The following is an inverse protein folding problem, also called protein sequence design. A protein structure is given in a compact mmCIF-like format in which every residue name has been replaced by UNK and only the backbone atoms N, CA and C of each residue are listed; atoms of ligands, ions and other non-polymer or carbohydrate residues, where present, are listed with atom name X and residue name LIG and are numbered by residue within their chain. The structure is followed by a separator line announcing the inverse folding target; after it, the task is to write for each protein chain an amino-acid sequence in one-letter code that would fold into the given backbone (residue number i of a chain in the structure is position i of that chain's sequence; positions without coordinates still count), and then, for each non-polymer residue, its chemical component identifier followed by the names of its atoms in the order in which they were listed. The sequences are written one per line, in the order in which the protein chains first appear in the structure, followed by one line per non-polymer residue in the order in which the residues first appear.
data_IF_837183165614
#
_entry.id   IF_837183165614
#
_cell.length_a   1.000
_cell.length_b   1.000
_cell.length_c   1.000
_cell.angle_alpha   90.00
_cell.angle_beta   90.00
_cell.angle_gamma   90.00
#
_symmetry.space_group_name_H-M   'P 1'
#
loop_
_entity.id
_entity.type
_entity.pdbx_description
1 polymer ?
#
# COMPACT_ATOMS: atom_id res chain seq x y z
N UNK A 1 -1.22 -18.64 -18.80
CA UNK A 1 -0.09 -17.41 -18.04
C UNK A 1 0.21 -18.00 -16.88
N UNK A 2 1.74 -18.21 -16.75
CA UNK A 2 2.65 -18.13 -15.37
C UNK A 2 2.95 -16.76 -14.97
N UNK A 3 2.07 -16.57 -14.53
CA UNK A 3 2.51 -15.01 -13.32
C UNK A 3 3.79 -15.64 -12.73
N UNK A 4 5.49 -15.53 -12.67
CA UNK A 4 6.22 -16.64 -12.13
C UNK A 4 6.35 -15.74 -10.58
N UNK A 5 6.31 -16.48 -9.96
CA UNK A 5 7.25 -15.81 -8.14
C UNK A 5 6.37 -14.82 -7.97
N UNK A 6 6.24 -14.53 -6.24
CA UNK A 6 5.88 -13.86 -5.75
C UNK A 6 7.24 -12.38 -5.96
N UNK A 7 7.07 -11.13 -5.54
CA UNK A 7 7.94 -10.51 -5.25
C UNK A 7 9.12 -10.70 -4.39
N UNK A 8 9.34 -11.96 -3.61
CA UNK A 8 9.64 -12.38 -2.28
C UNK A 8 10.90 -13.21 -3.07
N UNK A 9 10.46 -14.08 -4.11
CA UNK A 9 10.82 -15.59 -4.62
C UNK A 9 11.72 -14.45 -5.80
N UNK A 10 10.95 -13.85 -6.53
CA UNK A 10 12.16 -12.80 -7.21
C UNK A 10 13.65 -12.32 -6.35
N UNK A 11 12.90 -11.66 -5.29
CA UNK A 11 14.14 -10.96 -4.20
C UNK A 11 15.24 -12.15 -3.97
N UNK A 12 14.70 -13.71 -3.62
CA UNK A 12 15.77 -14.67 -3.67
C UNK A 12 16.16 -14.99 -4.37
N UNK A 13 15.77 -15.21 -5.67
CA UNK A 13 16.25 -15.65 -6.62
C UNK A 13 17.50 -14.64 -7.52
N UNK A 14 17.61 -13.36 -6.99
CA UNK A 14 18.53 -12.29 -7.15
C UNK A 14 19.48 -12.60 -6.23
N UNK A 15 18.92 -12.88 -4.84
CA UNK A 15 19.81 -12.74 -3.76
C UNK A 15 20.90 -14.51 -3.74
N UNK A 16 20.47 -15.37 -4.76
CA UNK A 16 21.29 -16.31 -5.03
C UNK A 16 22.20 -16.07 -6.27
N UNK A 17 22.51 -14.83 -6.52
CA UNK A 17 23.28 -14.29 -7.69
C UNK A 17 24.13 -13.55 -7.04
N UNK A 18 23.70 -13.45 -5.40
CA UNK A 18 24.89 -12.58 -4.66
C UNK A 18 24.54 -11.11 -4.30
N UNK A 19 22.95 -10.68 -5.35
CA UNK A 19 22.52 -9.56 -5.04
C UNK A 19 22.27 -9.05 -3.62
N UNK A 20 21.89 -7.52 -3.34
CA UNK A 20 21.35 -7.29 -2.31
C UNK A 20 20.05 -6.87 -2.63
N UNK A 21 18.85 -7.51 -2.76
CA UNK A 21 17.21 -7.48 -3.20
C UNK A 21 16.97 -6.41 -1.97
N UNK A 22 15.80 -5.75 -2.18
CA UNK A 22 15.31 -4.84 -1.35
C UNK A 22 13.81 -4.63 -1.75
N UNK A 23 12.49 -5.62 -1.09
CA UNK A 23 11.02 -4.90 -1.45
C UNK A 23 10.39 -3.98 -0.84
N UNK A 24 10.12 -2.73 -1.52
CA UNK A 24 9.59 -1.49 -1.18
C UNK A 24 8.31 -1.09 -2.26
N UNK A 25 7.14 -0.44 -1.40
CA UNK A 25 6.18 0.15 -2.23
C UNK A 25 6.75 1.51 -2.78
N UNK A 26 5.99 1.65 -3.23
CA UNK A 26 6.58 2.90 -4.44
C UNK A 26 6.53 4.31 -3.44
N UNK A 27 5.67 4.33 -2.47
CA UNK A 27 5.91 5.11 -1.62
C UNK A 27 7.09 5.51 -0.75
N UNK A 28 7.44 4.39 0.10
CA UNK A 28 8.66 4.05 0.95
C UNK A 28 9.63 4.09 0.04
N UNK A 29 9.99 3.75 -0.95
CA UNK A 29 10.91 3.94 -1.93
C UNK A 29 11.01 5.61 -2.39
N UNK A 30 10.32 5.95 -2.57
CA UNK A 30 10.14 7.75 -2.92
C UNK A 30 10.63 8.07 -1.35
N UNK A 31 10.71 7.81 -0.36
CA UNK A 31 11.10 8.25 0.84
C UNK A 31 12.74 8.28 1.04
N UNK A 32 12.84 6.94 0.81
CA UNK A 32 14.43 6.37 0.59
C UNK A 32 15.27 7.23 -0.58
N UNK A 33 14.61 7.60 -1.51
CA UNK A 33 15.02 7.97 -2.55
C UNK A 33 14.15 9.29 -3.11
N UNK A 34 14.29 10.63 -2.20
CA UNK A 34 13.61 11.41 -2.43
C UNK A 34 13.56 12.40 -3.68
N UNK A 35 14.91 12.49 -4.43
CA UNK A 35 15.27 12.36 -6.07
C UNK A 35 14.53 11.75 -7.02
N UNK A 36 13.67 10.26 -6.60
CA UNK A 36 14.10 9.64 -7.50
C UNK A 36 12.10 9.97 -7.72
N UNK A 37 11.78 10.03 -8.96
CA UNK A 37 10.14 10.56 -8.74
C UNK A 37 9.70 9.51 -9.99
N UNK A 38 8.56 9.03 -9.31
CA UNK A 38 7.46 8.14 -10.29
C UNK A 38 6.87 9.07 -11.64
N UNK A 39 6.97 9.11 -12.63
CA UNK A 39 5.75 9.64 -13.11
C UNK A 39 5.19 8.91 -14.22
N UNK A 40 3.96 9.13 -15.06
CA UNK A 40 2.81 8.57 -15.47
C UNK A 40 3.84 8.29 -16.99
N UNK A 41 3.64 7.52 -17.77
CA UNK A 41 3.84 6.79 -18.93
C UNK A 41 3.13 7.78 -19.68
N UNK A 42 3.94 8.42 -21.15
CA UNK A 42 3.46 9.47 -21.69
C UNK A 42 3.55 8.26 -22.91
N UNK A 43 2.43 8.36 -23.58
CA UNK A 43 2.42 7.71 -25.43
C UNK A 43 3.51 7.88 -25.89
N UNK A 44 3.60 9.49 -26.43
CA UNK A 44 4.60 9.53 -26.77
C UNK A 44 6.24 9.30 -26.44
N UNK A 45 6.18 8.67 -25.14
CA UNK A 45 7.78 8.37 -24.28
C UNK A 45 7.90 7.14 -25.57
N UNK A 46 9.59 7.39 -25.14
CA UNK A 46 10.20 6.51 -25.95
C UNK A 46 10.25 4.71 -24.81
N UNK A 47 9.49 3.17 -25.40
CA UNK A 47 10.46 2.02 -25.05
C UNK A 47 11.67 2.21 -24.87
N UNK A 48 12.52 2.71 -24.21
CA UNK A 48 13.79 2.45 -23.95
C UNK A 48 14.78 1.70 -23.50
N UNK A 49 16.37 2.16 -23.21
CA UNK A 49 17.09 1.32 -22.48
C UNK A 49 16.70 1.68 -20.93
N UNK A 50 17.48 0.29 -20.15
CA UNK A 50 17.01 0.44 -18.98
C UNK A 50 18.32 1.21 -18.61
N UNK A 51 19.67 1.88 -19.66
CA UNK A 51 20.54 2.99 -19.06
C UNK A 51 20.59 3.91 -18.23
N UNK A 52 21.30 4.12 -17.43
CA UNK A 52 20.92 4.88 -16.28
C UNK A 52 21.60 6.63 -16.80
N UNK A 53 22.36 6.47 -18.31
CA UNK A 53 22.93 7.71 -18.95
C UNK A 53 22.00 8.94 -19.50
N UNK A 54 22.08 10.19 -19.15
CA UNK A 54 21.76 10.94 -20.08
C UNK A 54 21.48 10.69 -21.61
N UNK A 55 20.97 11.17 -22.15
CA UNK A 55 20.65 11.13 -23.74
C UNK A 55 20.05 12.41 -24.18
N UNK A 56 19.96 12.43 -26.20
CA UNK A 56 19.31 13.14 -26.79
C UNK A 56 17.58 12.70 -26.44
N UNK A 57 17.33 12.06 -25.73
CA UNK A 57 15.49 11.64 -25.42
C UNK A 57 15.25 13.44 -24.64
N UNK A 58 14.25 13.87 -24.39
CA UNK A 58 13.75 15.18 -23.69
C UNK A 58 12.65 15.47 -23.10
N UNK A 59 12.45 15.37 -22.07
CA UNK A 59 10.90 15.95 -21.79
C UNK A 59 10.49 14.46 -21.72
N UNK A 60 8.69 14.74 -22.43
CA UNK A 60 7.90 13.34 -22.38
C UNK A 60 8.52 12.04 -23.07
N UNK A 61 9.68 12.19 -24.08
CA UNK A 61 10.35 11.16 -24.61
C UNK A 61 10.93 10.08 -23.33
N UNK A 62 11.47 10.87 -22.17
CA UNK A 62 11.80 9.97 -21.54
C UNK A 62 10.78 9.01 -20.28
N UNK A 63 9.18 9.35 -20.84
CA UNK A 63 8.58 9.11 -20.01
C UNK A 63 7.66 7.59 -20.77
N UNK A 64 8.69 7.10 -21.31
CA UNK A 64 8.70 5.86 -21.92
C UNK A 64 8.64 4.67 -21.05
N UNK A 65 8.29 3.19 -21.30
CA UNK A 65 8.75 2.09 -20.47
C UNK A 65 9.95 1.93 -20.68
N UNK A 66 10.99 1.36 -19.64
CA UNK A 66 12.54 1.60 -19.44
C UNK A 66 12.37 -0.35 -20.01
N UNK A 67 13.40 -0.93 -20.73
CA UNK A 67 13.40 -2.48 -20.82
C UNK A 67 14.90 -1.81 -21.69
N UNK A 68 15.67 -3.70 -21.44
CA UNK A 68 16.69 -3.93 -21.73
C UNK A 68 17.34 -3.96 -23.24
N UNK A 69 18.05 -2.82 -23.70
CA UNK A 69 18.24 -1.88 -24.71
C UNK A 69 16.88 -1.95 -25.75
N UNK A 70 15.97 -1.30 -24.96
CA UNK A 70 14.90 -1.06 -25.85
C UNK A 70 13.70 -2.49 -26.28
N UNK A 71 13.62 -2.08 -27.55
CA UNK A 71 13.24 -3.70 -28.12
C UNK A 71 13.41 -4.78 -28.53
N UNK A 72 15.11 -4.30 -28.18
CA UNK A 72 15.69 -5.65 -28.13
C UNK A 72 15.93 -6.77 -26.83
N UNK A 73 15.40 -6.32 -25.90
CA UNK A 73 14.89 -6.51 -24.95
C UNK A 73 13.60 -7.87 -24.81
N UNK A 74 12.52 -7.35 -25.69
CA UNK A 74 11.69 -8.04 -26.22
C UNK A 74 12.38 -9.36 -27.28
N UNK A 75 13.23 -8.92 -27.95
CA UNK A 75 13.60 -9.51 -29.68
C UNK A 75 14.73 -10.73 -28.74
N UNK A 76 15.65 -10.52 -27.65
CA UNK A 76 15.98 -11.51 -27.17
C UNK A 76 15.40 -12.34 -26.08
N UNK A 77 14.50 -11.76 -25.50
CA UNK A 77 13.30 -12.96 -24.44
C UNK A 77 12.58 -13.89 -25.33
N UNK A 78 12.40 -13.56 -26.69
CA UNK A 78 11.36 -14.24 -27.38
C UNK A 78 12.31 -15.70 -28.79
N UNK A 79 13.57 -15.00 -28.73
CA UNK A 79 14.53 -15.63 -29.62
C UNK A 79 14.66 -15.35 -31.24
N UNK A 80 14.03 -14.20 -31.30
CA UNK A 80 13.87 -13.92 -32.70
C UNK A 80 15.54 -13.69 -33.21
N UNK A 81 15.52 -13.87 -34.50
CA UNK A 81 17.03 -13.73 -35.06
C UNK A 81 17.05 -12.90 -36.49
N UNK A 82 16.06 -12.75 -37.01
CA UNK A 82 15.95 -11.62 -38.34
C UNK A 82 15.56 -10.06 -38.06
N UNK A 83 15.53 -9.14 -39.19
CA UNK A 83 14.79 -7.85 -39.22
C UNK A 83 13.91 -7.88 -38.83
N UNK A 84 12.85 -8.95 -39.76
CA UNK A 84 11.37 -8.75 -39.94
C UNK A 84 10.93 -9.16 -38.87
N UNK A 85 11.56 -10.17 -37.98
CA UNK A 85 11.11 -10.49 -36.59
C UNK A 85 10.94 -9.07 -35.93
N UNK A 86 12.02 -8.16 -36.12
CA UNK A 86 12.47 -7.46 -35.36
C UNK A 86 11.12 -6.01 -35.26
N UNK A 87 11.16 -5.67 -37.04
CA UNK A 87 10.12 -4.46 -37.40
C UNK A 87 8.64 -5.33 -36.88
N UNK A 88 8.11 -6.45 -36.50
CA UNK A 88 6.84 -7.10 -36.35
C UNK A 88 6.82 -6.94 -34.19
N UNK A 89 7.79 -6.96 -33.81
CA UNK A 89 7.88 -6.26 -32.78
C UNK A 89 7.94 -4.51 -32.45
N UNK A 90 8.87 -3.73 -33.37
CA UNK A 90 7.89 -2.46 -33.36
C UNK A 90 6.81 -2.31 -33.90
N UNK A 91 6.35 -2.93 -34.61
CA UNK A 91 4.57 -2.86 -34.47
C UNK A 91 4.18 -2.97 -33.28
N UNK A 92 4.17 -3.96 -32.81
CA UNK A 92 3.51 -4.62 -31.12
C UNK A 92 3.88 -2.97 -30.47
N UNK A 93 5.03 -2.78 -30.41
CA UNK A 93 5.23 -1.83 -29.44
C UNK A 93 4.57 -0.44 -29.82
N UNK A 94 4.35 0.21 -30.65
CA UNK A 94 3.75 1.33 -31.46
C UNK A 94 2.01 0.71 -30.95
N UNK A 95 1.58 -0.74 -31.87
CA UNK A 95 0.16 -0.64 -31.00
C UNK A 95 -0.26 -0.97 -29.74
N UNK A 96 0.99 -1.10 -28.61
CA UNK A 96 0.79 -0.72 -27.55
C UNK A 96 0.90 0.59 -27.13
N UNK A 97 0.74 1.69 -27.50
CA UNK A 97 1.16 2.96 -27.05
C UNK A 97 1.96 3.58 -26.94
N UNK A 98 3.65 2.92 -27.15
CA UNK A 98 4.68 3.51 -26.88
C UNK A 98 5.57 3.67 -28.21
N UNK A 99 6.22 4.15 -28.23
CA UNK A 99 7.43 4.88 -29.49
C UNK A 99 8.42 3.50 -29.38
N UNK A 100 8.44 2.60 -29.93
CA UNK A 100 9.89 1.81 -30.55
C UNK A 100 11.29 2.31 -30.49
N UNK A 101 12.00 1.85 -29.89
CA UNK A 101 13.25 2.78 -29.80
C UNK A 101 14.60 1.42 -29.48
N UNK A 102 15.74 1.84 -30.07
CA UNK A 102 17.33 1.23 -29.75
C UNK A 102 17.62 2.62 -29.44
N UNK A 103 18.95 1.87 -29.17
CA UNK A 103 19.99 3.08 -28.76
C UNK A 103 21.53 2.73 -29.50
N UNK A 104 22.36 3.63 -29.32
CA UNK A 104 23.96 4.06 -28.81
C UNK A 104 24.25 4.59 -28.36
N UNK A 105 25.54 4.98 -28.54
CA UNK A 105 26.28 6.36 -27.83
C UNK A 105 27.07 6.71 -28.84
N UNK A 106 28.12 7.44 -28.26
CA UNK A 106 29.41 8.45 -28.83
C UNK A 106 30.11 7.35 -29.77
N UNK A 107 29.83 6.36 -29.62
CA UNK A 107 31.04 5.24 -30.63
C UNK A 107 30.01 4.09 -31.24
N UNK A 108 28.78 4.54 -31.58
CA UNK A 108 27.48 4.08 -32.73
C UNK A 108 26.65 3.05 -31.77
N UNK A 109 26.51 1.80 -32.62
CA UNK A 109 24.57 1.67 -31.86
C UNK A 109 25.62 0.02 -30.86
N UNK A 110 26.31 -0.08 -30.71
CA UNK A 110 27.45 -1.23 -29.50
C UNK A 110 27.64 -0.21 -28.58
N UNK A 111 27.32 1.04 -28.43
CA UNK A 111 26.79 1.81 -27.37
C UNK A 111 25.83 1.38 -26.16
N UNK A 112 25.25 -0.07 -26.68
CA UNK A 112 24.20 -0.20 -25.88
C UNK A 112 25.03 -1.58 -25.55
N UNK A 113 25.14 -1.36 -24.08
CA UNK A 113 26.11 -2.72 -23.48
C UNK A 113 24.89 -3.89 -23.76
N UNK A 114 23.57 -3.85 -23.45
CA UNK A 114 22.61 -5.15 -23.87
C UNK A 114 22.70 -6.15 -24.96
N UNK A 115 23.29 -4.76 -26.38
CA UNK A 115 22.81 -5.16 -27.93
C UNK A 115 24.47 -5.93 -28.08
N UNK A 116 25.40 -4.91 -27.76
CA UNK A 116 26.63 -5.55 -27.70
C UNK A 116 26.89 -6.96 -26.81
N UNK A 117 26.24 -7.28 -25.76
CA UNK A 117 26.07 -8.62 -25.53
C UNK A 117 25.67 -9.74 -26.09
N UNK A 118 24.33 -9.10 -26.52
CA UNK A 118 23.19 -10.34 -27.26
C UNK A 118 24.70 -10.86 -28.80
N UNK A 119 24.79 -9.40 -29.46
CA UNK A 119 25.33 -9.50 -30.76
C UNK A 119 26.65 -10.68 -31.15
N UNK A 120 27.38 -10.59 -29.57
CA UNK A 120 28.66 -11.64 -28.99
C UNK A 120 28.13 -12.33 -28.50
N UNK A 121 26.99 -12.98 -28.75
CA UNK A 121 26.43 -14.54 -28.20
C UNK A 121 26.50 -14.82 -26.49
N UNK A 122 26.75 -13.75 -25.91
CA UNK A 122 26.67 -14.17 -24.21
C UNK A 122 25.75 -14.69 -23.61
N UNK A 123 24.47 -14.76 -24.22
CA UNK A 123 23.19 -14.78 -23.16
C UNK A 123 22.96 -16.48 -23.60
N UNK A 124 24.13 -17.17 -24.28
CA UNK A 124 23.73 -18.67 -24.30
C UNK A 124 23.45 -19.51 -23.17
N UNK A 125 23.63 -19.47 -22.15
CA UNK A 125 23.70 -20.30 -20.96
C UNK A 125 23.48 -19.65 -19.96
N UNK A 126 22.43 -18.90 -19.18
CA UNK A 126 22.20 -18.27 -17.99
C UNK A 126 20.47 -18.75 -17.63
N UNK A 127 20.72 -19.19 -16.59
CA UNK A 127 19.58 -18.72 -15.70
C UNK A 127 18.71 -18.15 -15.79
N UNK A 128 18.57 -17.05 -17.04
CA UNK A 128 17.24 -16.04 -16.96
C UNK A 128 17.05 -16.44 -18.76
N UNK A 129 16.82 -15.56 -19.96
CA UNK A 129 16.72 -15.84 -21.13
C UNK A 129 17.90 -16.81 -21.84
N UNK A 130 17.92 -17.79 -22.35
CA UNK A 130 19.03 -18.76 -23.41
C UNK A 130 18.54 -18.40 -24.58
N UNK A 131 19.47 -17.41 -25.33
CA UNK A 131 19.26 -17.30 -26.86
C UNK A 131 20.56 -16.99 -27.69
N UNK A 132 20.75 -17.78 -28.98
CA UNK A 132 21.37 -17.77 -30.13
C UNK A 132 21.55 -15.90 -30.09
N UNK A 133 22.90 -15.27 -30.73
CA UNK A 133 23.27 -14.24 -31.42
C UNK A 133 21.91 -13.88 -32.85
N UNK A 134 21.92 -12.85 -32.66
CA UNK A 134 20.82 -12.81 -34.11
C UNK A 134 21.37 -12.72 -35.82
N UNK A 135 20.94 -12.97 -36.39
CA UNK A 135 21.59 -12.99 -37.85
C UNK A 135 21.29 -11.65 -38.24
N UNK A 136 21.61 -10.38 -38.12
CA UNK A 136 21.91 -9.23 -38.12
C UNK A 136 22.96 -8.59 -37.32
N UNK A 137 23.31 -7.45 -37.87
CA UNK A 137 24.08 -6.42 -37.32
C UNK A 137 23.65 -5.06 -36.67
N UNK A 138 24.42 -4.81 -35.44
CA UNK A 138 23.52 -3.82 -34.69
C UNK A 138 23.18 -2.36 -35.76
N UNK A 139 23.95 -2.22 -36.54
CA UNK A 139 23.62 -1.08 -37.82
C UNK A 139 22.52 -1.39 -38.83
N UNK A 140 22.28 -2.95 -38.66
CA UNK A 140 21.23 -3.44 -39.45
C UNK A 140 19.70 -3.55 -38.54
N UNK A 141 19.88 -3.78 -37.58
CA UNK A 141 19.04 -3.60 -36.48
C UNK A 141 18.74 -2.42 -36.26
N UNK A 142 18.69 -1.65 -35.84
CA UNK A 142 19.20 -0.22 -36.44
C UNK A 142 18.47 0.57 -36.85
N UNK A 143 18.69 0.50 -38.12
CA UNK A 143 17.96 0.45 -39.78
C UNK A 143 16.60 0.07 -39.90
N UNK A 144 16.27 -0.91 -39.30
CA UNK A 144 15.52 -1.53 -39.30
C UNK A 144 14.20 -0.97 -38.26
N UNK A 145 14.69 -1.13 -36.67
CA UNK A 145 13.31 -0.16 -35.87
C UNK A 145 13.18 1.55 -36.69
N UNK A 146 14.31 2.35 -37.14
CA UNK A 146 13.85 3.09 -38.08
C UNK A 146 13.07 3.00 -39.10
N UNK A 147 13.20 2.28 -40.02
CA UNK A 147 12.36 1.97 -41.16
C UNK A 147 10.87 1.61 -40.90
N UNK A 148 10.90 1.18 -39.54
CA UNK A 148 9.65 0.75 -38.79
C UNK A 148 8.86 1.74 -37.98
N UNK A 149 9.39 2.84 -38.21
CA UNK A 149 9.39 4.16 -37.71
C UNK A 149 9.17 4.15 -36.39
N UNK A 150 10.24 3.81 -35.53
CA UNK A 150 10.75 3.94 -34.36
C UNK A 150 12.07 5.21 -33.99
N UNK A 151 12.52 4.96 -33.17
CA UNK A 151 13.57 5.86 -32.91
C UNK A 151 14.89 5.32 -32.39
N UNK A 152 16.53 5.63 -32.81
CA UNK A 152 17.68 5.81 -32.35
C UNK A 152 18.32 6.65 -31.50
N UNK A 153 18.17 6.72 -30.38
CA UNK A 153 18.81 7.03 -29.06
C UNK A 153 19.85 7.47 -28.92
N UNK A 154 20.36 8.40 -28.66
CA UNK A 154 21.96 8.31 -28.02
C UNK A 154 22.08 8.98 -27.13
N UNK A 155 23.47 8.01 -26.25
CA UNK A 155 23.20 8.36 -24.68
C UNK A 155 24.85 8.65 -24.99
N UNK A 156 24.89 9.75 -23.88
CA UNK A 156 26.25 10.73 -23.64
C UNK A 156 26.75 10.46 -22.14
N UNK A 157 28.01 10.86 -21.55
CA UNK A 157 28.35 10.36 -20.83
C UNK A 157 28.92 9.17 -20.16
N UNK A 158 29.76 8.71 -19.44
CA UNK A 158 29.95 7.22 -18.74
C UNK A 158 28.99 6.36 -18.13
N UNK A 159 29.16 5.21 -18.03
CA UNK A 159 28.16 4.52 -16.81
C UNK A 159 28.62 5.05 -15.51
N UNK A 160 28.00 5.14 -14.52
CA UNK A 160 27.80 5.49 -13.04
C UNK A 160 26.77 4.61 -12.35
N UNK A 161 26.43 3.91 -12.77
CA UNK A 161 25.29 3.07 -12.09
C UNK A 161 25.59 2.96 -10.80
N UNK A 162 24.21 3.02 -9.68
CA UNK A 162 24.82 2.52 -8.07
C UNK A 162 24.14 1.78 -7.79
N UNK A 163 22.77 0.78 -8.49
CA UNK A 163 21.55 0.32 -7.71
C UNK A 163 20.59 -0.10 -9.47
N UNK A 164 19.67 -0.96 -9.15
CA UNK A 164 18.94 -1.45 -9.64
C UNK A 164 17.33 -1.04 -9.92
N UNK A 165 16.84 -0.35 -10.58
CA UNK A 165 15.24 -0.51 -9.71
C UNK A 165 14.51 -1.67 -10.77
N UNK A 166 13.60 -2.47 -9.97
CA UNK A 166 12.78 -3.21 -10.71
C UNK A 166 11.49 -2.47 -10.63
N UNK A 167 11.16 -2.15 -11.32
CA UNK A 167 9.21 -1.63 -11.14
C UNK A 167 8.33 -2.39 -11.86
N UNK A 168 7.52 -2.15 -10.52
CA UNK A 168 6.16 -3.00 -10.82
C UNK A 168 5.32 -2.45 -10.67
N UNK A 169 5.15 -0.94 -10.77
CA UNK A 169 3.94 -0.22 -10.80
C UNK A 169 3.24 0.27 -11.48
N UNK A 170 2.02 0.05 -11.76
CA UNK A 170 1.69 0.17 -13.52
C UNK A 170 1.66 1.35 -13.71
N UNK A 171 1.63 1.65 -15.53
CA UNK A 171 1.70 2.61 -16.16
C UNK A 171 2.32 4.24 -15.68
N UNK A 172 3.51 3.49 -15.21
CA UNK A 172 4.35 4.26 -14.45
C UNK A 172 5.81 4.18 -14.77
N UNK A 173 6.69 5.12 -14.76
CA UNK A 173 8.23 4.51 -14.55
C UNK A 173 8.76 5.83 -14.40
N UNK A 174 10.52 5.73 -13.76
CA UNK A 174 11.69 6.46 -13.50
C UNK A 174 11.80 6.93 -15.11
N UNK A 175 12.46 8.18 -14.77
CA UNK A 175 13.07 8.99 -15.82
C UNK A 175 14.93 8.48 -15.21
N UNK A 176 15.90 8.71 -16.49
CA UNK A 176 17.20 8.98 -16.08
C UNK A 176 17.43 10.53 -15.92
N UNK A 177 19.34 9.75 -14.57
CA UNK A 177 19.73 11.02 -13.93
C UNK A 177 21.15 10.90 -14.30
N UNK A 178 21.37 11.52 -15.14
CA UNK A 178 23.06 11.49 -15.92
C UNK A 178 24.39 12.19 -14.58
N UNK A 179 23.66 12.19 -13.90
CA UNK A 179 24.47 12.83 -12.19
C UNK A 179 24.48 11.84 -11.23
N UNK A 180 22.91 10.90 -11.36
CA UNK A 180 23.01 10.17 -10.03
C UNK A 180 22.38 9.22 -10.66
N UNK A 181 23.19 8.66 -11.46
CA UNK A 181 22.73 6.98 -12.33
C UNK A 181 21.89 6.02 -11.61
N UNK A 182 21.26 5.06 -11.95
CA UNK A 182 20.59 3.91 -11.89
C UNK A 182 19.96 3.07 -12.91
N UNK A 183 20.15 1.92 -13.28
CA UNK A 183 19.63 1.22 -13.85
C UNK A 183 18.05 1.26 -13.59
N UNK A 184 17.01 1.42 -14.51
CA UNK A 184 15.29 1.02 -14.31
C UNK A 184 15.13 -0.19 -15.47
N UNK A 185 14.51 -1.03 -14.75
CA UNK A 185 13.59 -1.77 -15.31
C UNK A 185 12.22 -1.92 -15.23
N UNK A 186 11.75 -1.55 -16.02
CA UNK A 186 9.56 -0.89 -16.24
C UNK A 186 9.18 -2.76 -16.19
N UNK A 187 9.37 -3.68 -14.62
CA UNK A 187 8.76 -4.98 -14.90
C UNK A 187 7.11 -5.32 -15.05
N UNK A 188 5.97 -3.90 -14.90
CA UNK A 188 4.86 -4.06 -15.03
C UNK A 188 4.56 -4.14 -16.73
N UNK A 189 5.55 -3.64 -17.32
CA UNK A 189 5.18 -3.41 -19.06
C UNK A 189 5.71 -4.81 -19.66
N UNK A 190 6.01 -5.74 -19.09
CA UNK A 190 6.75 -7.11 -20.17
C UNK A 190 5.30 -7.76 -19.53
N UNK A 191 4.62 -7.84 -19.26
CA UNK A 191 3.02 -8.57 -19.49
C UNK A 191 2.45 -7.98 -20.21
N UNK A 192 2.59 -6.61 -20.75
CA UNK A 192 1.86 -6.33 -21.88
C UNK A 192 2.39 -6.95 -23.46
N UNK A 193 3.72 -7.77 -23.17
CA UNK A 193 4.41 -7.99 -24.56
C UNK A 193 4.60 -9.72 -24.31
N UNK A 194 3.86 -10.39 -23.36
CA UNK A 194 3.86 -11.95 -22.87
C UNK A 194 5.06 -12.19 -22.94
N UNK A 195 6.16 -11.46 -21.86
CA UNK A 195 7.42 -11.44 -21.59
C UNK A 195 7.38 -12.67 -20.01
N UNK A 196 8.15 -13.66 -19.95
CA UNK A 196 8.48 -14.15 -19.04
C UNK A 196 9.23 -13.33 -17.42
N UNK A 197 8.73 -12.58 -16.56
CA UNK A 197 9.09 -11.73 -15.50
C UNK A 197 10.29 -12.33 -15.01
N UNK A 198 10.24 -13.47 -14.25
CA UNK A 198 11.36 -13.45 -13.51
C UNK A 198 12.74 -13.67 -14.75
N UNK A 199 12.20 -14.61 -15.85
CA UNK A 199 13.74 -14.68 -16.81
C UNK A 199 13.85 -13.57 -17.09
N UNK A 200 13.05 -12.54 -17.71
CA UNK A 200 13.45 -10.97 -17.73
C UNK A 200 14.15 -10.42 -16.73
N UNK A 201 13.95 -10.33 -15.84
CA UNK A 201 14.54 -9.74 -14.40
C UNK A 201 15.81 -10.30 -14.07
N UNK A 202 15.73 -11.18 -14.48
CA UNK A 202 17.35 -12.60 -14.16
C UNK A 202 18.47 -12.10 -15.71
N UNK A 203 17.72 -12.02 -16.34
CA UNK A 203 18.56 -11.56 -17.52
C UNK A 203 19.07 -10.14 -17.30
N UNK A 204 17.92 -9.40 -16.64
CA UNK A 204 19.01 -7.47 -16.36
C UNK A 204 20.03 -8.30 -15.05
N UNK A 205 19.88 -8.13 -14.54
CA UNK A 205 20.73 -9.00 -13.60
C UNK A 205 21.63 -9.27 -14.05
N UNK A 206 22.15 -10.31 -14.83
CA UNK A 206 23.12 -11.00 -15.68
C UNK A 206 23.78 -10.02 -16.45
N UNK A 207 22.53 -9.11 -17.51
CA UNK A 207 22.99 -8.21 -18.32
C UNK A 207 24.46 -7.12 -17.15
N UNK A 208 23.77 -6.51 -16.34
CA UNK A 208 24.38 -5.61 -15.37
C UNK A 208 25.85 -6.33 -14.37
N UNK A 209 25.41 -7.72 -14.68
CA UNK A 209 27.48 -8.73 -14.27
C UNK A 209 27.93 -8.63 -15.35
N UNK A 210 27.57 -8.88 -16.34
CA UNK A 210 28.53 -8.90 -17.28
C UNK A 210 29.07 -7.76 -18.31
N UNK A 211 28.26 -6.84 -18.05
CA UNK A 211 29.08 -5.56 -17.76
C UNK A 211 30.00 -4.79 -17.35
N UNK A 212 29.80 -5.35 -15.70
CA UNK A 212 31.02 -5.36 -15.04
C UNK A 212 32.02 -6.28 -13.96
N UNK A 213 33.01 -7.08 -15.16
CA UNK A 213 33.43 -8.70 -15.08
C UNK A 213 34.08 -8.57 -13.45
N UNK A 214 34.74 -7.33 -13.67
CA UNK A 214 35.47 -7.49 -12.14
C UNK A 214 35.17 -7.48 -11.11
N UNK A 215 33.84 -7.14 -10.61
CA UNK A 215 33.41 -6.96 -9.45
C UNK A 215 32.63 -8.11 -8.76
N UNK A 216 33.65 -8.81 -8.49
CA UNK A 216 32.94 -10.06 -7.44
C UNK A 216 33.69 -10.38 -6.01
N UNK A 217 32.97 -10.65 -5.24
CA UNK A 217 31.37 -10.58 -5.28
C UNK A 217 30.47 -9.73 -5.57
N UNK A 218 29.49 -9.79 -6.06
CA UNK A 218 28.39 -8.43 -7.12
C UNK A 218 28.07 -7.74 -5.63
N UNK A 219 28.36 -6.26 -5.59
CA UNK A 219 27.62 -5.72 -4.32
C UNK A 219 26.51 -5.30 -4.91
N UNK A 220 25.82 -5.33 -5.73
CA UNK A 220 24.58 -4.34 -6.86
C UNK A 220 23.29 -4.77 -5.83
N UNK A 221 22.73 -3.92 -5.42
CA UNK A 221 21.36 -3.70 -4.97
C UNK A 221 20.63 -3.63 -6.34
N UNK A 222 19.16 -4.05 -5.47
CA UNK A 222 18.21 -4.39 -6.26
C UNK A 222 16.87 -3.74 -5.41
N UNK A 223 16.00 -2.89 -6.17
CA UNK A 223 15.43 -2.38 -5.35
C UNK A 223 13.83 -2.97 -6.43
N UNK A 224 13.22 -3.74 -5.37
CA UNK A 224 11.73 -4.42 -6.10
C UNK A 224 10.47 -3.18 -5.58
N UNK A 225 10.41 -2.61 -6.49
CA UNK A 225 8.91 -1.27 -6.25
C UNK A 225 8.51 -1.59 -6.78
N UNK A 226 7.07 -1.31 -5.75
CA UNK A 226 5.61 -2.36 -5.64
C UNK A 226 4.93 -1.26 -5.79
N UNK A 227 3.65 -1.43 -6.71
CA UNK A 227 2.41 -0.68 -6.22
C UNK A 227 2.50 -0.46 -4.65
N UNK A 228 2.35 0.68 -3.86
CA UNK A 228 1.72 0.99 -2.72
C UNK A 228 0.61 -0.01 -2.67
N UNK A 229 -0.06 -0.63 -2.11
CA UNK A 229 -1.35 -0.93 -1.78
C UNK A 229 -2.15 0.41 -1.39
N UNK A 230 -3.29 0.58 -1.71
CA UNK A 230 -4.32 1.66 -1.11
C UNK A 230 -4.26 2.07 -0.09
N UNK A 231 -3.61 3.06 0.68
CA UNK A 231 -3.91 3.32 2.13
C UNK A 231 -5.59 3.71 2.14
N UNK A 232 -6.32 3.10 2.49
CA UNK A 232 -7.86 3.81 3.37
C UNK A 232 -7.17 4.57 4.18
N UNK A 233 -7.05 5.42 4.25
CA UNK A 233 -6.21 6.37 5.17
C UNK A 233 -7.26 7.24 5.78
N UNK A 234 -6.86 8.07 6.61
CA UNK A 234 -7.59 8.97 7.47
C UNK A 234 -8.70 9.94 6.00
N UNK A 235 -8.14 10.33 4.70
CA UNK A 235 -8.96 11.06 3.89
C UNK A 235 -9.50 9.70 3.12
N UNK A 236 -9.50 8.83 2.58
CA UNK A 236 -10.56 8.05 2.27
C UNK A 236 -11.45 7.41 3.58
N UNK A 237 -11.61 7.64 4.88
CA UNK A 237 -12.04 7.28 5.51
C UNK A 237 -13.17 8.61 5.45
N UNK A 238 -12.67 9.95 5.48
CA UNK A 238 -13.18 11.21 5.50
C UNK A 238 -14.52 11.18 4.47
N UNK A 239 -13.81 10.59 2.80
CA UNK A 239 -14.73 10.25 2.03
C UNK A 239 -15.62 9.23 2.01
N UNK A 240 -15.68 8.21 2.57
CA UNK A 240 -16.49 7.66 2.96
C UNK A 240 -17.42 8.12 3.87
N UNK A 241 -17.65 9.03 4.42
CA UNK A 241 -18.25 9.20 5.47
C UNK A 241 -19.04 10.36 5.11
N UNK A 242 -18.15 11.18 4.56
CA UNK A 242 -18.69 12.30 3.53
C UNK A 242 -19.80 11.58 2.68
N UNK A 243 -19.88 10.31 2.12
CA UNK A 243 -20.70 10.00 0.88
C UNK A 243 -21.71 9.59 1.71
N UNK A 244 -21.83 8.73 3.16
CA UNK A 244 -22.97 8.39 4.09
C UNK A 244 -23.68 10.17 4.28
N UNK A 245 -23.35 11.17 4.00
CA UNK A 245 -23.53 12.19 4.66
C UNK A 245 -23.61 12.56 5.64
N UNK A 246 -22.29 11.98 6.40
CA UNK A 246 -21.62 13.15 7.56
C UNK A 246 -20.86 14.27 7.18
N UNK A 247 -21.07 15.33 8.30
CA UNK A 247 -20.06 16.12 7.80
C UNK A 247 -18.63 15.40 8.78
N UNK A 248 -17.45 15.21 7.98
CA UNK A 248 -16.03 14.35 8.45
C UNK A 248 -15.22 15.40 8.62
N UNK A 249 -14.22 15.81 9.27
CA UNK A 249 -12.90 16.40 9.36
C UNK A 249 -11.94 15.83 9.46
N UNK A 250 -10.41 15.87 9.18
CA UNK A 250 -8.91 15.48 10.17
C UNK A 250 -8.81 16.70 10.91
N UNK A 251 -8.48 16.17 11.97
CA UNK A 251 -7.71 17.41 12.62
C UNK A 251 -6.57 16.77 13.63
N UNK A 252 -5.57 17.31 13.49
CA UNK A 252 -3.69 17.15 14.60
C UNK A 252 -3.91 16.54 15.58
N UNK A 253 -3.11 16.37 15.92
CA UNK A 253 -2.87 15.50 17.63
C UNK A 253 -2.54 17.13 18.73
N UNK A 254 -2.03 17.76 17.72
CA UNK A 254 -1.99 19.22 18.81
C UNK A 254 -3.07 19.79 19.20
N UNK A 255 -3.84 20.00 17.76
CA UNK A 255 -5.30 20.63 18.08
C UNK A 255 -6.40 19.72 19.35
N UNK A 256 -6.21 18.80 19.49
CA UNK A 256 -6.59 17.77 20.43
C UNK A 256 -5.81 17.25 21.71
N UNK A 257 -4.99 17.94 21.83
CA UNK A 257 -3.88 17.81 23.20
C UNK A 257 -4.43 17.84 24.26
N UNK A 258 -5.48 18.21 24.69
CA UNK A 258 -6.24 19.35 25.75
C UNK A 258 -6.85 17.74 26.44
N UNK A 259 -7.64 16.88 25.66
CA UNK A 259 -8.39 16.02 25.28
C UNK A 259 -7.97 14.54 25.24
N UNK A 260 -6.71 14.45 24.27
CA UNK A 260 -6.21 13.18 24.84
C UNK A 260 -5.32 12.41 26.54
N UNK A 261 -5.26 12.08 26.17
CA UNK A 261 -5.13 10.90 27.57
C UNK A 261 -4.35 9.62 27.20
N UNK A 262 -3.57 9.46 27.88
CA UNK A 262 -2.54 8.38 28.12
C UNK A 262 -3.59 7.12 28.40
N UNK A 263 -3.37 6.01 27.36
CA UNK A 263 -3.60 4.75 27.73
C UNK A 263 -3.44 4.15 29.38
N UNK A 264 -4.13 3.74 30.25
CA UNK A 264 -3.50 3.25 31.41
C UNK A 264 -3.58 1.78 31.22
N UNK A 265 -2.84 1.21 32.03
CA UNK A 265 -2.73 -0.72 31.86
C UNK A 265 -3.92 -0.89 32.68
N UNK A 266 -4.42 -0.33 33.30
CA UNK A 266 -5.65 -0.77 34.38
C UNK A 266 -6.91 -0.36 33.46
N UNK A 267 -6.85 0.36 32.36
CA UNK A 267 -8.12 0.95 31.79
C UNK A 267 -8.63 -0.25 30.97
N UNK A 268 -10.28 0.05 31.12
CA UNK A 268 -11.31 -1.07 30.56
C UNK A 268 -11.16 -0.79 28.91
N UNK A 269 -10.84 -1.63 28.35
CA UNK A 269 -10.69 -1.95 26.96
C UNK A 269 -12.52 -2.01 26.63
N UNK A 270 -12.89 -1.06 26.38
CA UNK A 270 -14.69 -0.78 26.66
C UNK A 270 -15.28 -0.03 25.33
N UNK A 271 -16.77 0.47 25.66
CA UNK A 271 -17.37 0.69 24.66
C UNK A 271 -17.23 2.08 24.35
N UNK A 272 -17.32 2.78 22.78
CA UNK A 272 -17.47 3.91 22.18
C UNK A 272 -18.61 4.66 23.07
N UNK A 273 -19.65 4.48 23.78
CA UNK A 273 -20.52 5.11 24.34
C UNK A 273 -20.13 6.07 24.57
N UNK A 274 -21.05 7.66 24.90
CA UNK A 274 -20.81 8.27 25.50
C UNK A 274 -21.15 8.64 27.08
N UNK A 275 -22.14 7.98 27.59
CA UNK A 275 -22.58 7.77 28.73
C UNK A 275 -21.67 7.87 29.52
N UNK A 276 -22.16 8.18 30.81
CA UNK A 276 -21.73 8.37 32.51
C UNK A 276 -21.75 6.93 32.67
N UNK A 277 -20.66 5.61 33.38
CA UNK A 277 -20.65 4.22 34.29
C UNK A 277 -20.18 4.74 35.12
N UNK A 278 -20.03 3.30 35.75
CA UNK A 278 -19.48 2.79 37.29
C UNK A 278 -18.15 2.83 37.27
N UNK A 279 -17.54 2.90 36.02
CA UNK A 279 -15.90 3.16 35.54
C UNK A 279 -15.70 4.72 36.19
N UNK A 280 -14.54 4.02 36.91
CA UNK A 280 -14.09 4.82 37.68
C UNK A 280 -12.24 5.43 37.08
N UNK A 281 -11.67 6.93 37.20
CA UNK A 281 -9.91 7.07 37.23
C UNK A 281 -9.42 6.41 36.34
N UNK A 282 -8.67 5.53 36.54
CA UNK A 282 -7.59 4.69 35.35
C UNK A 282 -8.57 3.55 34.24
N UNK A 283 -9.54 3.09 35.09
CA UNK A 283 -10.47 2.13 34.24
C UNK A 283 -11.01 2.89 33.07
N UNK A 284 -11.28 4.15 33.22
CA UNK A 284 -12.23 5.13 31.81
C UNK A 284 -11.10 5.33 30.89
N UNK A 285 -9.53 4.86 31.12
CA UNK A 285 -8.19 5.38 30.65
C UNK A 285 -8.14 4.22 29.31
N UNK A 286 -9.11 3.30 29.00
CA UNK A 286 -8.58 2.04 28.28
C UNK A 286 -8.85 2.52 27.24
N UNK A 287 -8.56 1.48 25.63
CA UNK A 287 -8.98 1.91 24.48
C UNK A 287 -10.22 1.92 23.98
N UNK A 288 -11.31 2.60 23.16
CA UNK A 288 -12.60 2.41 23.09
C UNK A 288 -12.72 1.93 21.93
N UNK A 289 -13.71 0.69 21.92
CA UNK A 289 -13.75 -0.08 20.84
C UNK A 289 -15.61 -0.20 21.02
N UNK A 290 -16.01 -0.57 19.72
CA UNK A 290 -17.53 -0.99 19.60
C UNK A 290 -17.97 -2.10 20.29
N UNK A 291 -19.06 -1.66 21.37
CA UNK A 291 -19.01 -3.02 22.71
C UNK A 291 -18.09 -3.34 23.10
N UNK A 292 -16.94 -2.76 23.34
CA UNK A 292 -15.91 -3.32 23.94
C UNK A 292 -15.09 -4.21 22.83
N UNK A 293 -15.03 -5.63 23.71
CA UNK A 293 -14.61 -6.74 22.96
C UNK A 293 -15.37 -7.36 21.62
N UNK A 294 -16.32 -7.06 21.90
CA UNK A 294 -17.62 -7.51 20.77
C UNK A 294 -16.99 -6.90 19.43
N UNK A 295 -16.69 -5.30 18.96
CA UNK A 295 -15.83 -4.88 18.15
C UNK A 295 -14.76 -5.82 17.39
N UNK A 296 -13.94 -6.71 18.45
CA UNK A 296 -12.64 -7.59 17.54
C UNK A 296 -13.97 -8.53 17.22
N UNK A 297 -14.66 -8.92 17.86
CA UNK A 297 -15.63 -10.27 17.56
C UNK A 297 -16.36 -10.11 16.36
N UNK A 298 -17.25 -9.47 16.45
CA UNK A 298 -17.63 -8.93 14.72
C UNK A 298 -16.76 -8.75 13.79
N UNK A 299 -15.68 -8.11 13.87
CA UNK A 299 -14.96 -8.09 12.53
C UNK A 299 -14.19 -9.43 12.49
N UNK A 300 -13.98 -9.93 13.26
CA UNK A 300 -13.76 -11.46 12.94
C UNK A 300 -14.60 -12.69 12.84
N UNK A 301 -15.52 -12.26 12.66
CA UNK A 301 -16.64 -13.20 12.34
C UNK A 301 -16.98 -14.06 13.18
N UNK A 302 -16.38 -13.75 14.68
CA UNK A 302 -16.83 -15.44 15.60
C UNK A 302 -17.85 -15.96 15.80
N UNK A 303 -18.13 -16.64 16.55
CA UNK A 303 -19.70 -17.14 16.50
C UNK A 303 -20.09 -17.72 17.87
N UNK A 304 -19.06 -18.30 18.62
CA UNK A 304 -18.66 -19.28 19.97
C UNK A 304 -18.48 -18.09 21.18
N UNK A 305 -18.98 -18.80 22.47
CA UNK A 305 -18.26 -18.16 23.84
C UNK A 305 -17.28 -18.36 23.70
N UNK A 306 -16.33 -19.75 23.56
CA UNK A 306 -14.79 -20.03 23.53
C UNK A 306 -13.80 -18.96 22.66
N UNK A 307 -14.52 -18.81 21.59
CA UNK A 307 -13.66 -18.10 21.23
C UNK A 307 -13.85 -16.27 21.06
N UNK A 308 -15.15 -16.21 22.02
CA UNK A 308 -14.99 -14.51 23.09
C UNK A 308 -13.73 -14.84 23.96
N UNK A 309 -13.59 -16.20 24.54
CA UNK A 309 -13.20 -16.01 25.72
C UNK A 309 -11.55 -16.03 25.01
N UNK A 310 -11.40 -16.42 24.09
CA UNK A 310 -9.73 -16.42 23.29
C UNK A 310 -9.46 -14.57 23.01
N UNK A 311 -10.69 -14.09 22.40
CA UNK A 311 -10.36 -12.91 22.49
C UNK A 311 -10.10 -12.08 23.86
N UNK A 312 -11.02 -12.31 24.63
CA UNK A 312 -10.52 -11.77 25.96
C UNK A 312 -9.16 -11.66 26.52
N UNK A 313 -8.41 -13.19 26.39
CA UNK A 313 -7.22 -13.13 26.97
C UNK A 313 -6.38 -12.40 25.86
N UNK A 314 -6.63 -12.76 24.75
CA UNK A 314 -5.99 -11.65 23.48
C UNK A 314 -5.33 -10.48 24.04
N UNK A 315 -6.85 -9.53 24.30
CA UNK A 315 -7.34 -8.15 25.05
C UNK A 315 -5.77 -8.09 26.23
N UNK A 316 -5.81 -9.13 27.19
CA UNK A 316 -4.98 -9.38 28.52
C UNK A 316 -3.64 -8.67 27.89
N UNK A 317 -3.41 -9.84 27.30
CA UNK A 317 -1.71 -10.00 26.17
C UNK A 317 -1.39 -9.04 25.88
N UNK A 318 -2.75 -7.88 25.05
CA UNK A 318 -2.02 -6.60 25.06
C UNK A 318 -2.12 -5.48 26.01
N UNK A 319 -1.95 -5.73 26.87
CA UNK A 319 -1.92 -4.64 28.55
C UNK A 319 -3.65 -4.22 28.66
N UNK A 320 -4.62 -4.91 28.27
CA UNK A 320 -6.01 -3.82 28.79
C UNK A 320 -6.80 -5.06 29.39
N UNK A 321 -8.10 -4.01 29.96
CA UNK A 321 -8.59 -4.88 30.68
C UNK A 321 -9.94 -5.31 29.39
N UNK A 322 -10.02 -6.75 29.48
CA UNK A 322 -11.44 -6.63 28.83
C UNK A 322 -12.90 -6.67 28.98
N UNK A 323 -13.65 -5.62 28.20
CA UNK A 323 -14.80 -5.02 29.09
C UNK A 323 -16.00 -5.58 27.67
N UNK A 324 -17.21 -5.94 28.23
CA UNK A 324 -18.35 -5.57 27.66
C UNK A 324 -19.29 -5.03 28.45
N UNK A 325 -20.37 -4.22 28.32
CA UNK A 325 -21.54 -3.51 29.25
C UNK A 325 -22.59 -3.70 28.73
N UNK A 326 -23.51 -3.53 29.76
CA UNK A 326 -24.84 -3.33 29.57
C UNK A 326 -25.55 -1.67 30.51
N UNK A 327 -26.45 -1.22 30.94
CA UNK A 327 -27.15 0.15 31.49
C UNK A 327 -28.40 -0.78 32.18
N UNK A 328 -28.62 0.01 32.94
CA UNK A 328 -29.97 0.43 33.63
C UNK A 328 -30.93 -0.92 32.99
N UNK A 329 -31.00 -0.96 32.02
CA UNK A 329 -32.18 -1.94 31.07
C UNK A 329 -31.56 -3.76 31.18
N UNK A 330 -30.11 -3.69 31.73
CA UNK A 330 -29.57 -4.66 31.47
C UNK A 330 -28.71 -4.81 30.58
N UNK A 331 -27.96 -6.28 30.00
CA UNK A 331 -26.56 -6.09 29.12
C UNK A 331 -27.73 -5.73 27.68
N UNK A 332 -28.59 -5.89 27.25
CA UNK A 332 -28.92 -5.24 26.06
C UNK A 332 -28.68 -3.41 25.80
N UNK A 333 -28.32 -3.13 27.31
CA UNK A 333 -28.75 -1.44 27.06
C UNK A 333 -27.21 -1.49 26.03
N UNK A 334 -26.15 -1.91 26.13
CA UNK A 334 -24.97 -2.14 24.66
C UNK A 334 -25.84 -1.90 23.27
N UNK A 335 -26.07 -0.97 22.72
CA UNK A 335 -26.44 -0.63 21.56
C UNK A 335 -25.77 -1.41 20.59
N UNK A 336 -24.79 -1.66 20.40
CA UNK A 336 -23.93 -2.61 19.03
C UNK A 336 -23.88 -3.75 19.66
N UNK A 337 -24.13 -4.33 20.72
CA UNK A 337 -24.30 -5.90 21.08
C UNK A 337 -25.76 -6.15 21.08
N UNK A 338 -26.67 -5.67 20.68
CA UNK A 338 -28.32 -5.67 20.74
C UNK A 338 -28.28 -5.00 19.06
N UNK A 339 -27.44 -4.68 18.27
CA UNK A 339 -27.55 -4.80 16.89
C UNK A 339 -26.84 -5.88 16.29
N UNK A 340 -25.80 -6.20 16.67
CA UNK A 340 -25.05 -7.56 16.52
C UNK A 340 -26.43 -8.83 16.57
N UNK A 341 -26.81 -8.81 17.47
CA UNK A 341 -27.54 -10.23 18.01
C UNK A 341 -28.60 -10.09 17.27
N UNK A 342 -29.10 -9.30 16.72
CA UNK A 342 -30.50 -8.86 15.47
C UNK A 342 -29.61 -8.66 14.33
N UNK A 343 -28.79 -9.23 14.06
CA UNK A 343 -28.30 -9.23 12.79
C UNK A 343 -28.33 -8.19 11.67
N UNK A 344 -28.66 -6.99 12.22
CA UNK A 344 -28.63 -5.50 11.71
C UNK A 344 -26.93 -4.95 10.98
N UNK A 345 -26.24 -6.24 10.91
CA UNK A 345 -25.09 -5.52 10.47
C UNK A 345 -24.82 -6.54 9.17
N UNK A 346 -26.14 -7.13 8.39
CA UNK A 346 -26.00 -8.47 7.67
C UNK A 346 -25.80 -7.86 6.30
N UNK A 347 -26.17 -6.43 6.45
CA UNK A 347 -26.26 -5.44 4.56
C UNK A 347 -24.77 -4.38 4.73
N UNK A 348 -23.92 -4.90 6.02
CA UNK A 348 -22.90 -4.43 5.60
C UNK A 348 -21.44 -4.81 5.58
N UNK A 349 -20.87 -4.79 4.25
CA UNK A 349 -20.23 -5.53 3.86
C UNK A 349 -18.99 -5.71 4.39
N UNK A 350 -18.76 -5.99 5.73
CA UNK A 350 -17.51 -6.20 6.25
C UNK A 350 -17.73 -6.53 7.41
N UNK A 351 -18.94 -7.28 8.16
CA UNK A 351 -19.08 -8.23 8.80
C UNK A 351 -18.82 -9.43 8.42
N UNK A 352 -17.89 -10.40 9.04
CA UNK A 352 -18.39 -11.94 8.38
C UNK A 352 -19.88 -12.52 8.61
N UNK A 353 -20.20 -12.85 8.29
CA UNK A 353 -22.31 -12.58 8.20
C UNK A 353 -22.29 -13.71 9.42
N UNK A 354 -23.24 -13.20 10.24
CA UNK A 354 -24.27 -13.83 10.80
C UNK A 354 -24.12 -13.28 12.52
N UNK A 355 -25.01 -13.37 12.94
CA UNK A 355 -25.08 -12.94 14.69
C UNK A 355 -24.95 -14.13 15.27
N UNK A 356 -24.05 -13.82 16.31
CA UNK A 356 -23.49 -14.79 17.74
C UNK A 356 -24.48 -15.90 17.62
N UNK A 357 -23.95 -17.71 18.27
CA UNK A 357 -24.33 -18.11 18.88
C UNK A 357 -24.45 -18.49 20.00
N UNK A 358 -24.59 -17.22 20.77
CA UNK A 358 -24.67 -16.84 21.92
C UNK A 358 -25.77 -15.56 22.33
N UNK A 359 -25.99 -15.55 23.48
CA UNK A 359 -27.26 -14.58 24.22
C UNK A 359 -26.30 -13.73 24.91
N UNK A 360 -26.70 -12.36 24.93
CA UNK A 360 -25.78 -11.47 25.64
C UNK A 360 -25.50 -11.60 26.70
N UNK A 361 -26.23 -12.53 27.64
CA UNK A 361 -25.96 -12.93 28.78
C UNK A 361 -24.74 -13.74 29.25
N UNK A 362 -25.02 -14.81 27.73
CA UNK A 362 -23.52 -15.67 28.10
C UNK A 362 -22.35 -15.20 27.39
N UNK A 363 -22.72 -14.19 26.87
CA UNK A 363 -21.47 -13.26 26.46
C UNK A 363 -20.72 -12.35 27.57
N UNK A 364 -21.72 -12.13 28.05
CA UNK A 364 -21.01 -11.23 29.64
C UNK A 364 -20.70 -11.93 30.50
N UNK A 365 -21.45 -13.04 30.98
CA UNK A 365 -20.45 -14.32 31.84
C UNK A 365 -19.69 -14.71 31.18
N UNK A 366 -19.19 -14.87 30.02
CA UNK A 366 -18.03 -15.37 29.50
C UNK A 366 -16.83 -14.58 29.22
N UNK A 367 -16.88 -13.42 29.24
CA UNK A 367 -16.28 -12.01 29.60
C UNK A 367 -15.78 -12.03 31.25
N UNK A 368 -16.62 -12.17 32.19
CA UNK A 368 -16.28 -12.14 33.52
C UNK A 368 -15.83 -13.41 33.79
N UNK A 369 -16.05 -14.67 33.00
CA UNK A 369 -15.32 -15.81 33.51
C UNK A 369 -13.90 -15.99 32.88
N UNK A 370 -13.34 -15.24 31.47
CA UNK A 370 -12.34 -15.14 31.05
C UNK A 370 -11.62 -14.43 31.98
N UNK A 371 -12.12 -13.46 33.22
CA UNK A 371 -11.40 -12.40 34.04
C UNK A 371 -11.68 -11.11 33.65
N UNK A 372 -12.52 -10.98 32.60
CA UNK A 372 -12.98 -9.72 31.88
C UNK A 372 -14.24 -8.78 32.95
N UNK A 373 -14.46 -7.47 32.83
CA UNK A 373 -15.33 -6.51 33.24
C UNK A 373 -16.78 -6.63 33.01
N UNK A 374 -17.83 -7.00 33.15
CA UNK A 374 -18.90 -5.97 33.02
C UNK A 374 -19.09 -4.87 33.14
N UNK A 375 -18.94 -3.60 32.10
CA UNK A 375 -19.23 -2.51 32.50
C UNK A 375 -20.88 -2.02 32.96
N UNK A 376 -21.37 -0.48 33.36
CA UNK A 376 -23.01 -0.73 33.90
C UNK A 376 -22.71 0.69 33.43
N UNK A 377 -23.47 0.86 32.22
CA UNK A 377 -23.56 3.15 31.99
C UNK A 377 -25.10 3.51 32.56
N UNK A 378 -24.81 4.87 32.69
CA UNK A 378 -26.24 5.28 33.57
C UNK A 378 -26.71 6.42 32.81
N UNK A 379 -27.57 6.84 32.93
CA UNK A 379 -28.66 8.08 31.61
C UNK A 379 -28.48 7.78 30.27
N UNK A 380 -28.82 9.01 29.46
CA UNK A 380 -29.46 8.57 28.30
C UNK A 380 -28.24 9.12 27.12
N UNK A 381 -27.77 8.39 26.04
CA UNK A 381 -27.63 8.88 24.95
C UNK A 381 -27.76 10.43 24.70
N UNK A 382 -26.98 11.09 24.41
CA UNK A 382 -26.68 12.98 24.02
C UNK A 382 -25.88 13.27 23.04
N UNK A 383 -25.14 11.78 22.72
CA UNK A 383 -23.55 12.03 21.84
C UNK A 383 -23.53 13.02 20.81
N UNK A 384 -22.93 13.93 20.55
CA UNK A 384 -23.03 15.24 19.72
C UNK A 384 -21.63 14.65 18.20
N UNK A 385 -20.65 14.10 18.37
CA UNK A 385 -19.59 13.80 17.62
C UNK A 385 -19.27 12.41 17.64
N UNK A 386 -18.42 11.95 16.83
CA UNK A 386 -17.28 10.62 16.64
C UNK A 386 -15.93 11.43 16.27
N UNK A 387 -15.33 10.71 17.18
CA UNK A 387 -14.21 10.73 17.70
C UNK A 387 -13.58 9.53 17.08
N UNK A 388 -12.53 9.21 15.86
CA UNK A 388 -11.73 8.51 15.50
C UNK A 388 -10.52 8.54 15.77
N UNK A 389 -9.91 8.37 16.66
CA UNK A 389 -8.29 8.76 17.29
C UNK A 389 -7.77 7.44 16.35
N UNK A 390 -6.59 8.02 16.06
CA UNK A 390 -5.42 7.54 15.50
C UNK A 390 -4.32 7.44 16.08
N UNK A 391 -3.90 8.13 17.20
CA UNK A 391 -3.05 8.73 17.93
C UNK A 391 -2.50 7.57 18.97
N UNK A 392 -1.72 6.39 18.67
CA UNK A 392 -1.42 4.80 19.10
C UNK A 392 -1.15 5.59 20.71
N UNK A 393 -1.25 4.65 21.48
CA UNK A 393 -1.28 4.89 22.88
C UNK A 393 -1.79 5.32 24.30
N UNK A 394 -2.96 6.47 22.81
CA UNK A 394 -3.48 7.43 23.71
C UNK A 394 -5.09 7.31 23.43
N UNK A 395 -5.75 6.98 24.29
CA UNK A 395 -7.65 7.82 24.08
C UNK A 395 -8.39 9.13 24.50
N UNK A 396 -9.88 9.18 24.86
CA UNK A 396 -9.97 9.96 25.14
C UNK A 396 -11.37 9.54 26.27
N UNK A 397 -11.77 10.13 27.19
CA UNK A 397 -12.68 10.08 28.45
C UNK A 397 -14.07 10.25 28.01
N UNK A 398 -14.94 9.34 27.91
CA UNK A 398 -16.34 10.02 28.22
C UNK A 398 -16.74 11.54 29.23
N UNK A 399 -17.36 12.55 28.91
CA UNK A 399 -17.99 12.83 29.54
C UNK A 399 -19.39 13.08 29.39
N UNK A 400 -20.13 13.05 30.96
CA UNK A 400 -21.71 12.36 30.18
C UNK A 400 -22.66 13.77 30.25
N UNK A 401 -22.08 15.42 30.55
CA UNK A 401 -22.68 16.58 30.30
C UNK A 401 -22.30 17.31 28.85
N UNK A 402 -21.48 16.25 28.02
CA UNK A 402 -21.12 17.25 27.02
C UNK A 402 -20.72 15.91 25.74
N UNK A 403 -21.99 14.48 26.09
CA UNK A 403 -21.36 13.11 25.17
C UNK A 403 -20.73 13.16 23.72
N UNK A 404 -19.81 12.13 23.30
CA UNK A 404 -19.12 12.12 22.20
C UNK A 404 -19.01 10.47 21.98
N UNK A 405 -19.07 9.75 20.98
CA UNK A 405 -18.59 9.00 20.36
C UNK A 405 -17.48 8.67 20.19
N UNK A 406 -16.26 7.92 21.23
CA UNK A 406 -15.21 7.56 20.76
C UNK A 406 -14.60 6.59 20.17
N UNK A 407 -13.65 6.34 19.20
CA UNK A 407 -13.50 5.28 18.44
C UNK A 407 -11.98 5.25 18.53
N UNK A 408 -10.78 4.37 19.33
CA UNK A 408 -10.08 4.12 19.10
C UNK A 408 -9.33 3.20 17.53
N UNK A 409 -9.29 4.10 16.75
CA UNK A 409 -9.01 3.50 15.67
C UNK A 409 -7.45 2.86 15.53
N UNK A 410 -6.43 3.42 16.15
CA UNK A 410 -5.35 2.57 16.33
C UNK A 410 -5.69 1.36 16.87
N UNK A 411 -6.53 1.04 18.03
CA UNK A 411 -6.40 0.14 18.33
C UNK A 411 -7.45 -1.01 17.74
N UNK A 412 -7.77 -1.12 16.71
CA UNK A 412 -8.37 -1.59 15.64
C UNK A 412 -6.99 -2.18 15.02
N UNK A 413 -6.22 -1.47 14.70
CA UNK A 413 -5.16 -1.80 13.85
C UNK A 413 -4.32 -2.82 15.05
N UNK A 414 -3.89 -2.40 16.07
CA UNK A 414 -3.45 -3.45 17.37
C UNK A 414 -4.22 -4.49 17.39
N UNK A 415 -4.90 -4.66 17.33
CA UNK A 415 -5.55 -6.31 17.16
C UNK A 415 -5.68 -6.69 15.43
N UNK A 416 -5.09 -6.56 15.19
CA UNK A 416 -5.19 -6.89 13.46
C UNK A 416 -6.22 -6.56 12.56
N UNK A 417 -7.19 -5.93 12.86
CA UNK A 417 -8.92 -5.31 12.17
C UNK A 417 -8.45 -4.52 10.72
N UNK A 418 -9.27 -4.60 9.63
CA UNK A 418 -9.18 -4.03 9.01
C UNK A 418 -9.47 -2.59 9.07
N UNK A 419 -8.61 -1.76 9.62
CA UNK A 419 -9.31 -0.07 10.44
C UNK A 419 -9.91 0.67 9.69
N UNK A 420 -9.86 0.84 8.61
CA UNK A 420 -10.97 1.49 7.37
C UNK A 420 -12.02 0.79 7.48
N UNK A 421 -12.60 -0.51 7.37
CA UNK A 421 -13.64 -1.18 7.51
C UNK A 421 -14.24 -0.74 8.83
N UNK A 422 -13.18 -1.22 9.72
CA UNK A 422 -14.12 -0.72 11.11
C UNK A 422 -13.99 0.97 11.69
N UNK A 423 -13.44 1.71 11.11
CA UNK A 423 -14.35 3.19 10.60
C UNK A 423 -15.52 3.05 10.64
N UNK A 424 -15.51 2.82 9.18
CA UNK A 424 -17.34 2.71 8.65
C UNK A 424 -17.96 1.66 9.50
N UNK A 425 -17.86 0.85 10.15
CA UNK A 425 -18.58 0.10 10.91
C UNK A 425 -19.33 0.50 11.66
N UNK A 426 -18.05 1.52 12.38
CA UNK A 426 -18.69 2.46 13.90
C UNK A 426 -19.57 3.42 12.93
N UNK A 427 -19.60 4.19 12.01
CA UNK A 427 -20.26 5.19 11.51
C UNK A 427 -21.77 4.46 11.39
N UNK A 428 -21.74 3.49 10.51
CA UNK A 428 -22.94 2.24 10.46
C UNK A 428 -23.53 2.26 11.47
N UNK A 429 -22.81 1.82 12.91
CA UNK A 429 -23.24 0.93 13.75
C UNK A 429 -24.26 2.79 14.79
N UNK A 430 -24.00 3.72 14.92
CA UNK A 430 -24.15 5.19 15.23
C UNK A 430 -25.79 5.49 14.37
N UNK A 431 -25.02 5.44 12.80
CA UNK A 431 -26.34 5.37 12.37
C UNK A 431 -27.76 4.39 12.37
N UNK A 432 -27.58 2.99 12.77
CA UNK A 432 -28.86 2.37 13.02
C UNK A 432 -29.27 2.31 14.08
N UNK A 433 -28.08 2.87 15.48
CA UNK A 433 -28.85 3.43 16.55
C UNK A 433 -29.87 4.70 16.25
N UNK A 434 -30.27 5.28 15.72
CA UNK A 434 -30.87 6.49 15.72
C UNK A 434 -31.63 5.84 13.96
N UNK A 435 -32.32 5.39 14.40
CA UNK A 435 -32.96 5.19 12.71
C UNK A 435 -34.40 6.09 12.91
N UNK A 436 -34.26 7.31 11.94
CA UNK A 436 -35.13 8.16 11.70
C UNK A 436 -34.49 9.66 11.63
N UNK A 437 -33.26 9.79 11.52
CA UNK A 437 -32.95 11.47 11.72
C UNK A 437 -32.11 11.62 10.18
N UNK A 438 -33.20 11.15 8.95
CA UNK A 438 -31.88 11.42 8.00
C UNK A 438 -32.86 12.76 7.41
N UNK A 439 -32.16 14.01 6.48
CA UNK A 439 -30.36 14.02 6.77
C UNK A 439 -30.30 14.10 8.00
N UNK A 440 -29.04 13.53 8.24
CA UNK A 440 -28.83 13.92 9.78
C UNK A 440 -27.33 14.29 10.03
N UNK A 441 -27.14 14.57 11.16
CA UNK A 441 -26.40 16.20 11.46
C UNK A 441 -24.99 15.35 12.29
N UNK A 442 -24.65 14.00 11.13
CA UNK A 442 -23.43 13.28 12.31
C UNK A 442 -22.38 14.02 12.17
N UNK A 443 -21.36 14.36 13.08
CA UNK A 443 -20.36 14.88 12.95
C UNK A 443 -18.97 14.02 13.11
N UNK A 444 -17.82 13.69 12.68
CA UNK A 444 -16.73 12.76 12.49
C UNK A 444 -15.69 13.89 12.85
N UNK A 445 -14.84 13.53 13.45
CA UNK A 445 -13.37 14.22 13.70
C UNK A 445 -12.17 12.99 13.65
N UNK A 446 -11.37 12.99 12.74
CA UNK A 446 -10.45 12.03 12.83
C UNK A 446 -9.17 12.81 13.14
N UNK A 447 -8.46 12.29 14.08
CA UNK A 447 -7.21 12.73 15.19
C UNK A 447 -6.23 12.25 14.61
N UNK A 448 -5.34 12.41 14.09
CA UNK A 448 -4.13 12.04 13.66
C UNK A 448 -3.22 12.55 13.77
N UNK A 449 -1.73 11.96 13.92
CA UNK A 449 -0.94 12.81 14.03
C UNK A 449 -0.06 14.10 12.93
N UNK A 450 0.84 14.94 13.96
CA UNK A 450 1.20 16.25 13.71
C UNK A 450 1.81 16.81 12.13
N UNK A 451 2.47 15.35 11.99
CA UNK A 451 2.86 14.62 10.94
C UNK A 451 2.75 13.56 9.94
N UNK A 452 1.44 13.69 9.95
CA UNK A 452 0.41 12.36 9.37
C UNK A 452 0.49 12.93 7.56
N UNK A 453 0.77 12.25 6.51
CA UNK A 453 0.37 13.21 5.55
C UNK A 453 -1.04 13.95 5.24
N UNK A 454 -2.26 13.05 6.08
CA UNK A 454 -3.39 13.48 5.56
C UNK A 454 -3.65 15.16 7.08
N UNK A 455 -2.45 15.04 7.52
CA UNK A 455 -2.68 16.03 8.42
C UNK A 455 -2.83 18.00 7.40
N UNK A 456 -4.19 18.37 8.05
CA UNK A 456 -4.31 19.69 8.03
C UNK A 456 -3.24 20.78 8.11
N UNK A 457 -2.66 20.93 6.49
CA UNK A 457 -0.79 21.71 6.54
C UNK A 457 -1.57 23.16 7.18
N UNK A 458 -0.84 23.71 8.15
CA UNK A 458 -0.85 25.25 8.60
C UNK A 458 -1.03 25.83 7.28
N UNK A 459 -2.13 26.86 7.27
CA UNK A 459 -2.04 27.80 5.94
C UNK A 459 -0.63 29.14 6.42
N UNK A 460 -0.05 28.84 5.49
CA UNK A 460 1.48 29.90 5.37
C UNK A 460 0.32 31.25 5.71
N UNK A 461 0.21 31.89 6.79
CA UNK A 461 -0.21 33.38 6.62
C UNK A 461 0.83 33.79 6.03
N UNK A 462 0.68 34.20 4.31
CA UNK A 462 1.37 35.38 3.94
C UNK A 462 1.61 36.77 4.61
N UNK A 463 2.62 36.64 5.45
CA UNK A 463 3.37 37.90 5.86
C UNK A 463 3.79 38.57 4.34
N UNK A 464 2.68 39.71 4.55
CA UNK A 464 3.21 40.89 3.66
C UNK A 464 3.69 41.47 3.83
N UNK A 465 5.02 41.42 3.41
CA UNK A 465 6.24 42.51 3.34
C UNK A 465 6.35 43.61 3.08
#
# INVERSE_FOLDING_TARGET
MTNPLSYGDLGVALASRGWKASILDDRDFCTLFPKEKLVDVDPAGFLKCVDGRGSDAVGKQQHGPKMLGGVYGIAVNRGIKTTKELEAICQEVKAAGHVPTVHGDEGGILGCGFCKLWMNGKFTDEGGVATAPPDFTADQGAACVKAAGGVVENHVAKHTEKYVILNFVPGKTFVPNGKDQRFIVDCWALGKFNLDITKYALTAAATVEKLNPGQKPCPWKAYIVTPAEPRFGPAEIVGALQGRGWSAEIQTQSRNAYQLVKVSPNGFLKCVDGRGSDAKGDQQRGPKMLGGVYGIAVNRGIKTTKELEAICQEVKAAGHVPTVHGDEGGILGCGFCKLWLNDKFADEGMVNESKPKFSAEDGSKTVEKAGGVVENHVGKHTEKVVYLNFIDGMTLEPNADDQRFIVDAWAAGKFNLDVPKYCVTAAATVEKLNPGQAPCPWKAVLIVPDDHPDAPKAQQCCTIQ
#
